data_IF_659072318581
#
_entry.id   IF_659072318581
#
_cell.length_a   1.000
_cell.length_b   1.000
_cell.length_c   1.000
_cell.angle_alpha   90.00
_cell.angle_beta   90.00
_cell.angle_gamma   90.00
#
_symmetry.space_group_name_H-M   'P 1'
#
loop_
_entity.id
_entity.type
_entity.pdbx_description
1 polymer ?
#
# COMPACT_ATOMS: atom_id res chain seq x y z
N UNK A 1 -7.63 0.39 12.23
CA UNK A 1 -7.69 2.35 13.00
C UNK A 1 -7.26 1.97 14.17
N UNK A 2 -6.35 3.24 14.46
CA UNK A 2 -6.05 3.53 15.67
C UNK A 2 -6.68 3.64 16.85
N UNK A 3 -7.23 3.85 17.70
CA UNK A 3 -8.14 3.87 18.93
C UNK A 3 -7.29 4.22 19.86
N UNK A 4 -7.41 5.60 20.25
CA UNK A 4 -7.25 6.84 21.22
C UNK A 4 -8.39 6.94 22.37
N UNK A 5 -9.34 6.44 22.00
CA UNK A 5 -10.22 7.17 22.97
C UNK A 5 -11.68 5.72 23.41
N UNK A 6 -11.96 5.24 24.00
CA UNK A 6 -12.66 3.93 24.69
C UNK A 6 -13.63 3.88 23.92
N UNK A 7 -14.12 4.82 23.54
CA UNK A 7 -15.48 4.76 22.46
C UNK A 7 -15.48 4.18 21.54
N UNK A 8 -14.59 4.77 20.75
CA UNK A 8 -14.12 4.12 19.47
C UNK A 8 -13.82 2.55 19.62
N UNK A 9 -13.52 1.66 20.53
CA UNK A 9 -13.58 0.37 20.80
C UNK A 9 -15.02 0.16 20.67
N UNK A 10 -16.04 0.36 20.82
CA UNK A 10 -17.20 -0.22 21.23
C UNK A 10 -17.74 -0.36 19.25
N UNK A 11 -17.72 0.85 18.75
CA UNK A 11 -17.95 1.28 17.16
C UNK A 11 -16.74 0.08 16.24
N UNK A 12 -15.59 0.10 16.56
CA UNK A 12 -15.03 -1.25 16.21
C UNK A 12 -15.31 -2.29 16.26
N UNK A 13 -15.74 -3.01 17.65
CA UNK A 13 -16.17 -3.90 18.19
C UNK A 13 -17.49 -4.44 17.02
N UNK A 14 -18.42 -3.63 17.07
CA UNK A 14 -19.72 -3.05 16.33
C UNK A 14 -19.66 -3.52 15.23
N UNK A 15 -18.50 -3.23 14.29
CA UNK A 15 -17.98 -2.73 12.94
C UNK A 15 -17.69 -4.47 12.59
N UNK A 16 -16.43 -5.20 13.76
CA UNK A 16 -16.03 -6.28 13.25
C UNK A 16 -16.81 -7.30 13.58
N UNK A 17 -17.35 -7.25 14.24
CA UNK A 17 -19.04 -8.21 14.19
C UNK A 17 -20.04 -8.28 12.94
N UNK A 18 -20.23 -6.97 12.66
CA UNK A 18 -21.34 -7.34 11.43
C UNK A 18 -20.46 -7.44 10.10
N UNK A 19 -19.40 -6.59 10.50
CA UNK A 19 -18.65 -7.75 8.89
C UNK A 19 -17.88 -8.96 8.56
N UNK A 20 -18.16 -9.82 10.04
CA UNK A 20 -17.96 -10.96 9.84
C UNK A 20 -19.60 -12.05 8.91
N UNK A 21 -20.74 -11.13 9.30
CA UNK A 21 -21.59 -11.41 9.02
C UNK A 21 -21.94 -11.83 7.50
N UNK A 22 -21.51 -10.87 6.33
CA UNK A 22 -21.51 -10.47 5.63
C UNK A 22 -20.40 -10.71 4.39
N UNK A 23 -19.30 -11.72 4.85
CA UNK A 23 -18.20 -12.24 4.41
C UNK A 23 -18.74 -13.28 2.94
N UNK A 24 -18.22 -13.05 2.64
CA UNK A 24 -18.24 -14.01 0.94
C UNK A 24 -17.35 -15.26 1.15
N UNK A 25 -15.87 -15.06 1.40
CA UNK A 25 -14.88 -15.82 1.93
C UNK A 25 -14.42 -15.44 2.49
N UNK A 26 -13.80 -16.23 4.02
CA UNK A 26 -13.61 -16.21 5.42
C UNK A 26 -11.98 -15.96 5.20
N UNK A 27 -11.18 -16.66 4.36
CA UNK A 27 -9.94 -15.96 3.79
C UNK A 27 -9.61 -16.03 2.46
N UNK A 28 -8.76 -15.41 2.31
CA UNK A 28 -8.53 -15.14 0.35
C UNK A 28 -6.61 -14.76 0.55
N UNK A 29 -5.93 -15.83 -0.11
CA UNK A 29 -4.64 -15.86 -0.38
C UNK A 29 -4.38 -15.89 -1.67
N UNK A 30 -3.03 -14.87 -1.81
CA UNK A 30 -2.75 -14.59 -3.17
C UNK A 30 -1.25 -15.30 -3.41
N UNK A 31 -1.01 -16.12 -4.38
CA UNK A 31 0.45 -16.57 -4.53
C UNK A 31 0.79 -15.94 -6.37
N UNK A 32 1.92 -14.73 -6.26
CA UNK A 32 2.43 -14.38 -7.23
C UNK A 32 4.00 -15.00 -7.81
N UNK A 33 3.79 -14.83 -8.72
CA UNK A 33 5.50 -15.49 -9.46
C UNK A 33 5.36 -14.90 -10.50
N UNK A 34 6.39 -13.59 -10.26
CA UNK A 34 6.89 -13.31 -11.71
C UNK A 34 8.05 -13.78 -12.67
N UNK A 35 7.68 -13.27 -13.64
CA UNK A 35 8.32 -13.69 -15.06
C UNK A 35 10.03 -13.88 -14.81
N UNK A 36 10.45 -14.78 -15.64
CA UNK A 36 11.85 -14.63 -15.35
C UNK A 36 12.42 -12.92 -16.19
N UNK A 37 13.52 -12.66 -15.33
CA UNK A 37 13.64 -11.45 -15.52
C UNK A 37 12.69 -10.24 -14.73
N UNK A 38 11.96 -10.45 -14.39
CA UNK A 38 11.13 -9.77 -13.53
C UNK A 38 11.22 -9.94 -11.92
N UNK A 39 11.42 -8.63 -11.23
CA UNK A 39 11.59 -8.63 -9.77
C UNK A 39 10.11 -7.96 -9.18
N UNK A 40 9.20 -8.40 -8.09
CA UNK A 40 8.53 -8.08 -7.72
C UNK A 40 9.37 -6.91 -6.50
N UNK A 41 9.14 -5.90 -6.58
CA UNK A 41 9.93 -5.20 -5.16
C UNK A 41 8.80 -4.40 -4.20
N UNK A 42 7.80 -4.64 -4.42
CA UNK A 42 6.79 -3.98 -3.45
C UNK A 42 5.40 -4.63 -3.89
N UNK A 43 4.51 -4.72 -2.78
CA UNK A 43 3.07 -4.87 -2.68
C UNK A 43 2.33 -4.56 -1.85
N UNK A 44 1.13 -3.84 -2.05
CA UNK A 44 0.41 -3.09 -1.57
C UNK A 44 -0.94 -3.95 -1.40
N UNK A 45 -1.90 -3.78 -0.68
CA UNK A 45 -3.41 -4.00 -0.16
C UNK A 45 -3.96 -2.65 -0.15
N UNK A 46 -4.59 -2.05 -0.99
CA UNK A 46 -5.08 -0.66 -0.92
C UNK A 46 -6.57 -0.59 -0.37
N UNK A 47 -7.41 -1.71 -0.94
CA UNK A 47 -8.86 -2.40 -0.32
C UNK A 47 -8.52 -3.30 0.18
N UNK A 48 -9.46 -3.85 1.12
CA UNK A 48 -10.80 -2.71 1.99
C UNK A 48 -9.80 -2.11 2.86
N UNK A 49 -8.28 -2.76 3.00
CA UNK A 49 -7.43 -1.54 4.02
C UNK A 49 -6.34 -1.58 3.53
N UNK A 50 -6.26 -0.31 3.37
CA UNK A 50 -4.63 0.38 2.26
C UNK A 50 -3.38 -0.60 4.10
N UNK A 51 -2.51 -1.37 3.19
CA UNK A 51 -1.54 -2.25 4.02
C UNK A 51 -0.14 -2.44 3.19
N UNK A 52 0.68 -2.50 3.59
CA UNK A 52 1.97 -3.01 2.63
C UNK A 52 1.84 -4.64 3.40
N UNK A 53 2.02 -5.44 1.95
CA UNK A 53 2.29 -6.62 1.86
C UNK A 53 3.48 -7.33 2.27
N UNK A 54 3.67 -7.56 3.34
CA UNK A 54 5.06 -8.27 3.23
C UNK A 54 5.66 -8.90 2.08
N UNK A 55 6.75 -9.11 1.62
CA UNK A 55 7.47 -10.37 0.92
C UNK A 55 7.33 -11.63 1.84
N UNK A 56 6.21 -12.30 0.81
CA UNK A 56 6.13 -13.61 1.06
C UNK A 56 5.96 -14.93 0.09
N UNK A 57 5.63 -16.04 0.07
CA UNK A 57 5.54 -16.24 -0.62
C UNK A 57 3.81 -16.57 -1.45
N UNK A 58 3.02 -16.52 0.01
CA UNK A 58 1.99 -15.94 -0.28
C UNK A 58 1.10 -15.26 0.38
N UNK A 59 0.77 -13.72 -0.35
CA UNK A 59 0.15 -13.18 0.68
C UNK A 59 -1.48 -13.62 1.40
N UNK A 60 -1.78 -13.25 2.73
CA UNK A 60 -2.78 -13.30 3.27
C UNK A 60 -3.35 -12.01 2.87
N UNK A 61 -4.78 -11.99 2.02
CA UNK A 61 -5.64 -10.90 2.22
C UNK A 61 -6.52 -10.85 2.76
N UNK A 62 -7.43 -11.36 3.78
CA UNK A 62 -8.18 -11.76 4.82
C UNK A 62 -9.56 -12.09 3.87
N UNK A 63 -10.69 -11.75 4.66
CA UNK A 63 -11.54 -11.70 4.25
C UNK A 63 -12.12 -11.00 3.42
N UNK A 64 -12.94 -12.10 2.36
CA UNK A 64 -13.31 -10.83 1.29
C UNK A 64 -15.00 -10.85 1.73
N UNK A 65 -15.63 -9.61 1.40
CA UNK A 65 -16.60 -8.90 1.51
C UNK A 65 -17.92 -9.60 -0.38
N UNK A 66 -19.01 -9.28 0.07
CA UNK A 66 -19.42 -9.58 -1.36
C UNK A 66 -19.70 -7.70 -1.60
N UNK A 67 -19.34 -6.87 -1.13
CA UNK A 67 -19.82 -5.56 -1.05
C UNK A 67 -18.38 -4.41 -1.17
N UNK A 68 -17.27 -5.24 -1.01
CA UNK A 68 -16.32 -4.40 -1.34
C UNK A 68 -15.05 -5.34 -1.76
N UNK A 69 -15.06 -4.93 -2.92
CA UNK A 69 -13.66 -5.31 -3.50
C UNK A 69 -12.06 -5.43 -2.93
N UNK A 70 -11.49 -6.16 -2.85
CA UNK A 70 -10.05 -6.50 -2.74
C UNK A 70 -9.26 -5.48 -3.61
N UNK A 71 -8.24 -4.67 -3.84
CA UNK A 71 -7.57 -3.99 -4.40
C UNK A 71 -6.42 -4.06 -4.28
N UNK A 72 -5.33 -4.36 -5.13
CA UNK A 72 -3.62 -4.89 -4.72
C UNK A 72 -2.92 -3.87 -5.74
N UNK A 73 -1.99 -3.09 -5.42
CA UNK A 73 -1.16 -2.63 -6.18
C UNK A 73 0.18 -3.01 -5.96
N UNK A 74 0.88 -3.90 -7.37
CA UNK A 74 2.39 -4.37 -7.34
C UNK A 74 3.52 -3.20 -7.76
N UNK A 75 4.37 -3.28 -7.86
CA UNK A 75 5.19 -2.82 -8.07
C UNK A 75 6.34 -3.74 -8.45
N UNK A 76 6.41 -3.86 -9.86
CA UNK A 76 7.78 -4.42 -10.82
C UNK A 76 8.75 -3.58 -10.82
N UNK A 77 10.19 -4.39 -10.98
CA UNK A 77 10.91 -4.14 -11.78
C UNK A 77 11.09 -5.52 -12.65
N UNK A 78 11.08 -4.56 -14.72
CA UNK A 78 10.94 -5.50 -15.36
C UNK A 78 12.22 -4.74 -15.92
N UNK A 79 13.26 -6.31 -16.74
CA UNK A 79 14.49 -6.06 -17.34
C UNK A 79 13.92 -6.38 -18.64
N UNK A 80 14.99 -5.03 -19.40
CA UNK A 80 14.72 -4.51 -21.22
C UNK A 80 14.42 -6.03 -21.74
N UNK A 81 12.83 -6.12 -22.22
CA UNK A 81 12.23 -7.26 -23.13
C UNK A 81 13.18 -6.69 -24.33
N UNK A 82 13.25 -8.09 -24.94
CA UNK A 82 13.67 -8.29 -26.16
C UNK A 82 12.86 -7.60 -26.96
N UNK A 83 13.19 -6.65 -28.42
CA UNK A 83 12.18 -6.35 -29.27
C UNK A 83 11.50 -7.57 -30.56
N UNK A 84 11.16 -9.01 -30.03
CA UNK A 84 11.04 -10.06 -30.89
C UNK A 84 9.83 -9.86 -29.81
N UNK A 85 9.79 -10.04 -28.92
CA UNK A 85 8.19 -10.13 -28.02
C UNK A 85 7.38 -9.34 -28.09
N UNK A 86 6.21 -9.54 -28.91
CA UNK A 86 4.97 -8.93 -28.91
C UNK A 86 4.12 -8.62 -27.57
N UNK A 87 4.15 -9.77 -26.94
CA UNK A 87 3.48 -9.74 -25.60
C UNK A 87 4.61 -9.85 -24.12
N UNK A 88 4.92 -9.17 -23.39
CA UNK A 88 5.88 -9.37 -22.27
C UNK A 88 4.66 -9.97 -21.06
N UNK A 89 4.81 -11.26 -20.37
CA UNK A 89 4.36 -11.81 -19.51
C UNK A 89 5.17 -11.22 -18.46
N UNK A 90 4.52 -10.69 -17.15
CA UNK A 90 5.09 -10.16 -16.18
C UNK A 90 4.81 -10.78 -14.90
N UNK A 91 3.40 -11.77 -14.98
CA UNK A 91 3.96 -12.49 -13.37
C UNK A 91 2.45 -13.30 -13.42
N UNK A 92 2.46 -14.34 -13.38
CA UNK A 92 1.19 -15.41 -13.44
C UNK A 92 0.74 -15.42 -11.41
N UNK A 93 -0.40 -15.90 -11.61
CA UNK A 93 -0.62 -15.98 -9.83
C UNK A 93 -1.69 -17.12 -10.00
N UNK A 94 -2.51 -16.93 -8.60
CA UNK A 94 -3.47 -17.61 -8.40
C UNK A 94 -4.53 -17.21 -6.66
N UNK A 95 -5.44 -16.61 -6.67
CA UNK A 95 -6.15 -16.75 -6.24
C UNK A 95 -7.23 -17.64 -5.54
N UNK A 96 -6.44 -17.97 -3.81
CA UNK A 96 -7.25 -18.96 -3.05
C UNK A 96 -8.06 -18.63 -2.03
N UNK A 97 -9.52 -18.84 -2.68
CA UNK A 97 -10.60 -18.51 -1.87
C UNK A 97 -11.37 -19.75 -1.22
N UNK A 98 -11.34 -19.75 0.60
CA UNK A 98 -11.53 -20.70 1.35
C UNK A 98 -12.89 -20.38 1.66
N UNK A 99 -13.75 -20.90 0.76
CA UNK A 99 -15.36 -21.02 0.89
C UNK A 99 -16.46 -22.41 0.90
N UNK A 100 -17.24 -22.79 2.22
CA UNK A 100 -17.69 -23.48 2.18
C UNK A 100 -19.10 -23.74 1.42
N UNK A 101 -19.29 -24.46 0.93
CA UNK A 101 -18.77 -25.80 0.90
C UNK A 101 -17.10 -26.47 0.06
N UNK A 102 -16.78 -25.62 -0.87
CA UNK A 102 -15.78 -25.76 -1.62
C UNK A 102 -14.70 -24.64 -1.58
N UNK A 103 -13.38 -24.73 -1.89
CA UNK A 103 -12.10 -23.63 -2.29
C UNK A 103 -12.27 -23.75 -3.44
N UNK A 104 -12.03 -22.09 -3.85
CA UNK A 104 -12.15 -21.86 -5.21
C UNK A 104 -10.53 -21.45 -5.75
N UNK A 105 -10.12 -21.77 -6.75
CA UNK A 105 -8.33 -21.21 -6.95
C UNK A 105 -9.08 -20.33 -8.45
N UNK A 106 -8.59 -19.03 -8.23
CA UNK A 106 -8.50 -18.70 -9.59
C UNK A 106 -7.30 -18.15 -10.13
N UNK A 107 -6.78 -18.47 -11.30
CA UNK A 107 -5.39 -18.56 -12.06
C UNK A 107 -5.45 -16.88 -12.67
N UNK A 108 -4.37 -15.86 -12.25
CA UNK A 108 -4.70 -14.82 -13.62
C UNK A 108 -3.26 -14.67 -13.74
N UNK A 109 -2.77 -13.98 -15.10
CA UNK A 109 -1.88 -13.40 -15.61
C UNK A 109 -1.53 -12.08 -15.93
N UNK A 110 -0.39 -11.08 -15.52
CA UNK A 110 -0.77 -9.89 -15.86
C UNK A 110 0.60 -9.74 -17.12
N UNK A 111 0.04 -9.58 -17.80
CA UNK A 111 0.77 -9.26 -19.15
C UNK A 111 0.28 -8.28 -19.97
N UNK A 112 1.64 -7.60 -20.95
CA UNK A 112 1.34 -6.21 -21.63
C UNK A 112 2.12 -6.18 -23.40
N UNK A 113 1.35 -5.65 -24.10
CA UNK A 113 1.72 -5.86 -25.42
C UNK A 113 2.95 -5.06 -25.51
N UNK A 114 3.67 -5.57 -26.21
CA UNK A 114 5.03 -4.45 -26.38
C UNK A 114 4.97 -3.30 -27.94
N UNK A 115 5.46 -2.41 -27.88
CA UNK A 115 4.79 -1.69 -29.20
C UNK A 115 6.25 -0.70 -28.77
N UNK A 116 7.04 -0.90 -30.14
CA UNK A 116 8.50 -0.74 -30.58
C UNK A 116 8.15 0.78 -30.84
N UNK A 117 6.95 1.59 -31.25
CA UNK A 117 7.18 3.14 -30.99
C UNK A 117 5.49 3.62 -30.58
N UNK A 118 6.02 4.38 -29.75
CA UNK A 118 4.40 5.27 -29.18
C UNK A 118 4.71 6.47 -28.92
N UNK A 119 3.91 7.01 -29.89
CA UNK A 119 4.25 8.60 -29.96
C UNK A 119 3.83 8.98 -28.81
N UNK A 120 3.36 8.92 -27.83
CA UNK A 120 2.67 9.21 -26.89
C UNK A 120 1.87 7.94 -26.20
N UNK A 121 2.48 7.82 -24.78
CA UNK A 121 1.68 6.69 -23.77
C UNK A 121 0.34 7.01 -23.54
N UNK A 122 -0.70 6.29 -23.72
CA UNK A 122 -1.66 6.96 -22.68
C UNK A 122 -1.03 7.32 -21.50
N UNK A 123 -1.98 7.92 -20.99
CA UNK A 123 -1.42 8.48 -19.24
C UNK A 123 -1.55 7.20 -18.53
N UNK A 124 -1.22 6.68 -17.49
CA UNK A 124 -1.26 6.01 -16.35
C UNK A 124 -3.04 5.94 -15.76
N UNK A 125 -3.79 4.98 -15.78
CA UNK A 125 -5.31 4.66 -14.69
C UNK A 125 -5.33 5.82 -13.72
N UNK A 126 -6.01 6.53 -13.80
CA UNK A 126 -6.32 7.70 -12.78
C UNK A 126 -6.02 6.66 -11.41
N UNK A 127 -6.67 5.68 -11.09
CA UNK A 127 -6.36 4.72 -9.79
C UNK A 127 -4.59 4.11 -9.22
N UNK A 128 -4.50 4.24 -10.57
CA UNK A 128 -2.63 3.73 -10.22
C UNK A 128 -2.05 5.09 -9.99
N UNK A 129 -2.72 6.47 -10.63
CA UNK A 129 -1.97 7.56 -10.19
C UNK A 129 -2.19 7.77 -8.67
N UNK A 130 -3.20 7.91 -8.48
CA UNK A 130 -3.55 8.21 -7.20
C UNK A 130 -3.02 7.27 -6.06
N UNK A 131 -3.47 5.81 -6.06
CA UNK A 131 -2.59 5.02 -5.21
C UNK A 131 -0.97 5.23 -5.03
N UNK A 132 -0.13 5.39 -6.18
CA UNK A 132 1.51 6.17 -6.17
C UNK A 132 1.65 7.44 -5.37
N UNK A 133 0.58 8.31 -5.78
CA UNK A 133 0.87 9.38 -5.05
C UNK A 133 0.91 9.14 -3.40
N UNK A 134 -0.13 8.25 -2.98
CA UNK A 134 -0.42 8.24 -1.79
C UNK A 134 0.84 7.14 -0.80
N UNK A 135 0.87 6.00 -1.45
CA UNK A 135 2.18 5.62 -1.62
C UNK A 135 3.49 6.47 -1.15
N UNK A 136 3.60 7.46 -1.98
CA UNK A 136 4.78 7.75 -1.73
C UNK A 136 4.96 8.40 -0.15
N UNK A 137 3.77 9.39 0.66
CA UNK A 137 4.02 9.56 1.77
C UNK A 137 4.28 8.49 2.56
N UNK A 138 3.54 7.45 2.68
CA UNK A 138 3.79 6.16 3.18
C UNK A 138 5.59 5.88 2.91
N UNK A 139 5.93 5.62 1.79
CA UNK A 139 7.33 5.48 1.76
C UNK A 139 8.24 6.80 2.47
N UNK A 140 7.76 7.86 2.33
CA UNK A 140 9.08 8.73 2.93
C UNK A 140 8.58 8.51 4.57
N UNK A 141 7.96 8.30 4.89
CA UNK A 141 7.87 8.00 6.39
C UNK A 141 8.71 7.05 7.15
N UNK A 142 8.52 5.83 6.24
CA UNK A 142 9.23 4.65 6.09
C UNK A 142 10.78 4.78 6.22
N UNK A 143 11.32 5.11 5.44
CA UNK A 143 12.58 5.52 4.84
C UNK A 143 12.89 6.48 5.92
N UNK A 144 12.57 7.66 6.48
CA UNK A 144 12.77 8.38 7.39
C UNK A 144 13.14 7.62 9.32
N UNK A 145 11.79 6.59 9.27
CA UNK A 145 12.52 5.95 10.14
C UNK A 145 13.62 5.05 10.32
N UNK A 146 13.94 4.32 9.24
CA UNK A 146 14.69 3.74 8.61
C UNK A 146 16.46 4.36 8.69
N UNK A 147 15.98 5.95 8.24
CA UNK A 147 17.18 6.62 8.52
C UNK A 147 17.97 7.18 9.78
N UNK A 148 17.00 7.07 10.75
CA UNK A 148 16.79 6.93 12.40
C UNK A 148 17.78 5.56 12.94
N UNK A 149 16.78 4.69 12.17
CA UNK A 149 17.49 3.09 13.22
C UNK A 149 18.80 2.93 12.45
N UNK A 150 19.23 3.65 11.47
CA UNK A 150 20.49 3.55 10.58
C UNK A 150 21.34 5.13 11.27
N UNK A 151 21.34 5.85 12.24
CA UNK A 151 21.90 6.30 12.76
C UNK A 151 22.01 8.46 11.75
N UNK A 152 20.94 7.98 10.99
CA UNK A 152 21.14 9.05 10.06
C UNK A 152 19.92 10.32 10.29
N UNK A 153 20.12 10.99 11.90
CA UNK A 153 18.88 11.23 12.04
C UNK A 153 18.86 13.20 10.72
N UNK A 154 19.58 13.26 10.79
CA UNK A 154 19.60 14.59 9.55
C UNK A 154 18.39 14.01 8.18
N UNK A 155 19.19 13.26 7.43
CA UNK A 155 18.68 12.59 6.46
C UNK A 155 17.25 12.16 6.92
N UNK A 156 16.63 11.58 8.48
CA UNK A 156 15.27 11.38 8.51
C UNK A 156 14.62 12.87 8.53
N UNK A 157 15.09 14.02 9.12
CA UNK A 157 14.82 15.57 9.02
C UNK A 157 14.17 15.91 7.77
N UNK A 158 15.04 16.03 7.05
CA UNK A 158 14.67 16.23 5.84
C UNK A 158 13.99 15.36 5.11
N UNK A 159 13.45 14.20 5.18
CA UNK A 159 12.48 13.19 4.39
C UNK A 159 11.62 13.77 4.99
N UNK A 160 11.12 14.31 6.28
CA UNK A 160 10.02 15.00 7.18
C UNK A 160 9.49 15.93 7.08
N UNK A 161 10.59 17.30 6.81
CA UNK A 161 10.17 18.26 6.09
C UNK A 161 9.35 18.29 4.59
N UNK A 162 10.19 17.13 3.57
CA UNK A 162 9.46 17.09 2.33
C UNK A 162 8.46 16.32 2.69
N UNK A 163 7.83 15.60 3.38
CA UNK A 163 7.00 14.81 3.78
C UNK A 163 5.65 16.16 4.29
N UNK A 164 6.01 17.11 5.32
CA UNK A 164 5.12 17.79 5.29
C UNK A 164 4.78 18.67 4.37
N UNK A 165 5.71 19.26 3.54
CA UNK A 165 5.47 20.02 1.99
C UNK A 165 4.90 19.20 1.62
N UNK A 166 4.93 18.21 1.46
CA UNK A 166 3.80 17.18 -0.14
C UNK A 166 2.28 16.96 0.50
N UNK A 167 2.46 16.93 2.32
CA UNK A 167 1.12 16.42 2.28
C UNK A 167 0.38 18.07 2.77
N UNK A 168 1.03 18.99 2.79
CA UNK A 168 0.70 20.22 2.40
C UNK A 168 -0.21 21.30 1.20
N UNK A 169 0.72 20.47 0.06
CA UNK A 169 -0.07 20.57 -1.00
C UNK A 169 -0.90 19.77 -1.64
N UNK A 170 -1.09 18.73 -1.17
CA UNK A 170 -2.02 17.89 -1.29
C UNK A 170 -3.70 18.23 -0.02
N UNK A 171 -3.41 19.18 0.49
CA UNK A 171 -4.56 19.67 1.54
C UNK A 171 -4.80 19.13 3.03
N UNK A 172 -3.77 18.31 3.03
CA UNK A 172 -3.38 16.98 4.29
C UNK A 172 -2.78 17.97 5.37
N UNK A 173 -3.79 18.77 5.88
CA UNK A 173 -2.72 20.17 6.68
C UNK A 173 -2.45 19.68 8.03
N UNK A 174 -3.71 18.70 8.47
CA UNK A 174 -3.38 18.14 10.21
C UNK A 174 -2.29 16.72 10.21
N UNK A 175 -2.44 16.45 9.33
CA UNK A 175 -0.92 15.24 8.71
C UNK A 175 0.25 15.57 8.78
N UNK A 176 0.65 17.17 7.87
CA UNK A 176 1.46 17.70 7.72
C UNK A 176 2.23 18.66 9.10
N UNK A 177 1.36 18.76 9.60
CA UNK A 177 1.48 19.39 10.96
C UNK A 177 2.10 18.70 11.79
N UNK A 178 1.70 17.51 12.22
CA UNK A 178 2.43 16.20 12.53
C UNK A 178 3.63 15.75 11.99
N UNK A 179 4.13 15.87 10.58
CA UNK A 179 5.08 15.42 9.87
C UNK A 179 6.35 16.57 10.08
N UNK A 180 5.97 17.79 10.20
CA UNK A 180 6.81 18.80 11.04
C UNK A 180 7.12 18.88 12.82
N UNK A 181 5.92 18.79 13.19
CA UNK A 181 6.35 18.62 14.93
C UNK A 181 7.40 17.38 15.07
N UNK A 182 7.24 16.24 13.99
CA UNK A 182 8.02 14.95 14.43
C UNK A 182 9.51 15.30 13.43
N UNK A 183 9.90 16.18 12.46
CA UNK A 183 10.80 16.46 12.04
C UNK A 183 11.46 17.14 13.06
N UNK A 184 10.57 18.07 13.87
CA UNK A 184 11.55 19.15 14.93
C UNK A 184 11.81 18.18 16.32
N UNK A 185 10.91 17.39 16.51
CA UNK A 185 11.52 16.14 17.43
C UNK A 185 12.59 15.61 17.02
N UNK A 186 13.06 15.01 15.88
CA UNK A 186 13.93 13.99 15.50
C UNK A 186 15.31 15.23 15.78
N UNK A 187 15.36 16.36 15.46
CA UNK A 187 16.07 17.21 15.07
C UNK A 187 16.84 17.24 16.58
N UNK A 188 15.81 17.12 17.98
CA UNK A 188 16.46 17.50 19.26
C UNK A 188 16.66 15.98 19.74
N UNK A 189 16.13 14.66 19.46
CA UNK A 189 16.17 13.37 20.24
C UNK A 189 16.88 12.50 19.51
N UNK A 190 17.10 12.87 18.07
CA UNK A 190 17.47 11.92 17.22
C UNK A 190 16.63 10.54 17.11
N UNK A 191 16.03 10.41 17.69
CA UNK A 191 14.42 9.48 17.59
C UNK A 191 12.82 9.86 17.27
N UNK A 192 12.15 9.25 16.89
CA UNK A 192 11.07 9.13 16.52
C UNK A 192 10.36 9.38 18.07
N UNK A 193 9.29 10.59 18.70
CA UNK A 193 7.87 10.16 19.48
C UNK A 193 7.24 9.04 19.14
N UNK A 194 7.25 8.29 20.10
CA UNK A 194 6.43 7.30 20.12
C UNK A 194 5.13 7.26 19.99
N UNK A 195 4.26 8.94 20.07
CA UNK A 195 2.93 8.99 19.10
C UNK A 195 3.33 9.76 17.68
N UNK A 196 3.72 10.31 17.52
CA UNK A 196 3.84 10.78 15.98
C UNK A 196 4.02 9.98 15.09
N UNK A 197 5.40 8.78 15.75
CA UNK A 197 5.78 7.52 14.73
C UNK A 197 4.41 6.84 14.38
N UNK A 198 3.28 6.57 15.56
CA UNK A 198 1.74 6.12 15.12
C UNK A 198 1.35 6.68 14.01
N UNK A 199 0.82 8.23 14.58
CA UNK A 199 0.04 8.79 13.63
C UNK A 199 0.66 9.68 12.44
N UNK A 200 2.04 9.30 12.42
CA UNK A 200 2.19 9.41 10.80
C UNK A 200 2.53 8.01 9.74
N UNK A 201 2.49 6.59 10.95
CA UNK A 201 1.92 5.68 9.58
C UNK A 201 0.77 5.56 9.77
N UNK A 202 -0.09 5.60 10.21
CA UNK A 202 -1.72 5.18 10.60
C UNK A 202 -2.68 5.84 9.84
N UNK A 203 -1.59 7.67 9.72
CA UNK A 203 -2.33 8.56 8.68
C UNK A 203 -2.06 8.48 7.11
N UNK A 204 -0.65 8.78 6.97
CA UNK A 204 -0.45 8.58 5.86
C UNK A 204 -1.18 6.99 4.74
N UNK A 205 -1.43 5.68 5.50
CA UNK A 205 -1.91 4.67 5.30
C UNK A 205 -3.41 4.83 4.72
N UNK A 206 -4.27 5.90 5.90
CA UNK A 206 -5.46 6.30 5.50
C UNK A 206 -5.80 7.12 3.89
N UNK A 207 -4.76 7.96 3.35
CA UNK A 207 -4.57 8.24 2.33
C UNK A 207 -4.97 7.52 1.40
N UNK A 208 -4.23 6.25 1.31
CA UNK A 208 -4.36 5.28 0.24
C UNK A 208 -5.60 4.86 0.20
N UNK A 209 -6.57 5.07 0.49
CA UNK A 209 -8.10 4.78 0.57
C UNK A 209 -8.59 5.42 -0.59
N UNK A 210 -9.03 5.06 -1.30
CA UNK A 210 -10.02 5.67 -2.41
C UNK A 210 -11.03 6.66 -1.74
N UNK A 211 -11.64 7.59 -1.98
CA UNK A 211 -12.78 8.46 -1.69
C UNK A 211 -13.80 7.48 -1.58
N UNK A 212 -14.60 7.79 -0.52
CA UNK A 212 -15.77 7.07 -0.55
C UNK A 212 -16.87 7.87 -1.60
N UNK A 213 -17.12 6.78 -2.53
CA UNK A 213 -18.54 6.80 -3.58
C UNK A 213 -19.35 6.79 -3.22
#
# INVERSE_FOLDING_TARGET
MFIQELDQVKDFLKHSITSLKEAYSRHVSLKIIPAPGVNLLSAFRILPEALPLPHQEEFSLGILKKDKPHRILFEFLVNPVPEEIDQAVIASGEFFLKRKPRDYTIPFTLDRPMVTELEEPPPPPEEIFRAISHLTFYRLQEKAQKDIASGNPGTAFQRLINLSSHLMAKGEESLAKIAMHEADYIKSHNNFSPTGKKQLKYGTIRLMLPDKT
#
